data_IF_095339720130
#
_entry.id   IF_095339720130
#
_cell.length_a   1.000
_cell.length_b   1.000
_cell.length_c   1.000
_cell.angle_alpha   90.00
_cell.angle_beta   90.00
_cell.angle_gamma   90.00
#
_symmetry.space_group_name_H-M   'P 1'
#
loop_
_entity.id
_entity.type
_entity.pdbx_description
1 polymer ?
#
# COMPACT_ATOMS: atom_id res chain seq x y z
N UNK A 1 24.48 50.85 10.35
CA UNK A 1 22.92 51.57 11.49
C UNK A 1 23.64 51.75 12.53
N UNK A 2 22.88 53.69 12.82
CA UNK A 2 23.20 54.10 13.99
C UNK A 2 22.38 53.48 15.36
N UNK A 3 23.31 53.27 16.54
CA UNK A 3 22.41 52.81 17.27
C UNK A 3 22.06 53.82 18.03
N UNK A 4 20.59 53.58 19.18
CA UNK A 4 20.15 54.38 20.08
C UNK A 4 21.08 55.41 20.92
N UNK A 5 22.22 55.05 20.89
CA UNK A 5 23.20 55.63 22.27
C UNK A 5 23.93 56.76 21.06
N UNK A 6 24.20 56.76 20.32
CA UNK A 6 24.83 57.47 19.09
C UNK A 6 23.92 58.84 18.80
N UNK A 7 22.55 58.28 18.10
CA UNK A 7 21.77 59.15 18.07
C UNK A 7 21.48 60.52 19.05
N UNK A 8 21.61 59.92 20.39
CA UNK A 8 21.46 60.82 21.61
C UNK A 8 22.43 61.48 22.07
N UNK A 9 23.58 61.03 21.44
CA UNK A 9 25.09 61.64 21.46
C UNK A 9 25.39 62.65 20.07
N UNK A 10 24.89 62.59 19.22
CA UNK A 10 24.84 63.64 18.38
C UNK A 10 23.43 64.47 18.43
N UNK A 11 22.34 64.56 19.61
CA UNK A 11 21.81 65.33 20.01
C UNK A 11 21.87 66.14 20.56
N UNK A 12 23.24 65.23 21.93
CA UNK A 12 23.55 66.64 22.84
C UNK A 12 24.65 67.17 21.69
N UNK A 13 25.51 66.89 21.40
CA UNK A 13 26.64 67.29 20.53
C UNK A 13 25.65 69.08 19.84
N UNK A 14 24.96 68.17 19.10
CA UNK A 14 23.95 69.34 18.17
C UNK A 14 23.25 70.15 19.40
N UNK A 15 22.42 70.08 20.53
CA UNK A 15 22.23 70.85 21.40
C UNK A 15 23.25 71.95 22.24
N UNK A 16 24.68 71.77 22.48
CA UNK A 16 25.89 71.85 22.87
C UNK A 16 26.39 73.35 21.65
N UNK A 17 26.27 72.58 20.59
CA UNK A 17 27.17 73.68 19.19
C UNK A 17 25.96 74.59 19.18
N UNK A 18 24.49 74.30 19.43
CA UNK A 18 23.47 75.41 19.41
C UNK A 18 23.63 76.59 20.19
N UNK A 19 23.73 75.98 21.45
CA UNK A 19 23.99 76.55 22.86
C UNK A 19 25.33 78.14 22.86
N UNK A 20 25.98 76.91 22.25
CA UNK A 20 27.13 78.03 22.41
C UNK A 20 27.61 78.72 21.35
N UNK A 21 26.68 78.68 19.96
CA UNK A 21 26.68 79.56 19.09
C UNK A 21 25.64 81.04 19.17
N UNK A 22 24.59 80.53 20.16
CA UNK A 22 23.75 82.04 20.84
C UNK A 22 24.06 82.79 22.04
N UNK A 23 25.34 81.87 22.71
CA UNK A 23 26.50 82.34 23.93
C UNK A 23 27.19 83.76 23.27
N UNK A 24 27.54 83.03 21.92
CA UNK A 24 29.10 83.60 21.24
C UNK A 24 28.02 85.08 20.38
N UNK A 25 26.91 84.84 20.15
CA UNK A 25 26.27 85.92 19.38
C UNK A 25 25.17 87.07 20.22
N UNK A 26 24.90 86.31 21.37
CA UNK A 26 24.57 87.66 22.80
C UNK A 26 25.77 88.39 23.23
N UNK A 27 26.99 87.51 23.60
CA UNK A 27 28.09 88.42 23.83
C UNK A 27 28.99 89.33 22.52
N UNK A 28 28.42 89.31 21.19
CA UNK A 28 28.62 89.92 20.57
C UNK A 28 27.67 90.92 19.94
N UNK A 29 25.95 91.25 20.07
CA UNK A 29 25.12 91.48 20.44
C UNK A 29 25.39 92.93 21.52
N UNK A 30 26.40 92.50 22.90
CA UNK A 30 26.17 93.10 23.76
C UNK A 30 27.62 94.02 23.56
N UNK A 31 28.91 93.56 23.30
CA UNK A 31 29.87 94.51 22.63
C UNK A 31 29.63 95.29 21.74
N UNK A 32 29.05 94.76 20.62
CA UNK A 32 28.87 96.11 19.68
C UNK A 32 27.82 97.12 19.94
N UNK A 33 26.86 96.74 20.76
CA UNK A 33 25.83 97.84 22.07
C UNK A 33 27.13 98.52 22.42
N UNK A 34 27.56 98.25 23.46
CA UNK A 34 28.97 98.97 24.09
C UNK A 34 29.48 99.65 23.22
N UNK A 35 30.00 99.21 22.20
CA UNK A 35 30.73 99.90 21.27
C UNK A 35 30.32 101.21 20.70
N UNK A 36 29.02 101.32 20.64
CA UNK A 36 28.43 101.97 20.24
C UNK A 36 27.72 102.86 21.45
N UNK A 37 27.75 102.86 22.45
CA UNK A 37 27.54 103.22 23.42
C UNK A 37 28.82 104.50 23.63
N UNK A 38 30.14 103.63 23.70
CA UNK A 38 31.35 104.31 23.77
C UNK A 38 31.67 105.90 22.45
N UNK A 39 30.87 105.25 21.54
CA UNK A 39 31.21 106.12 20.50
C UNK A 39 30.42 107.82 20.91
N UNK A 40 29.06 106.97 20.77
CA UNK A 40 27.82 108.23 21.76
C UNK A 40 28.09 109.09 22.71
N UNK A 41 29.34 108.38 23.82
CA UNK A 41 29.64 108.80 25.11
C UNK A 41 31.03 110.28 24.55
N UNK A 42 31.61 109.36 23.67
CA UNK A 42 32.80 110.46 22.85
C UNK A 42 32.30 111.58 22.29
N UNK A 43 31.42 111.65 21.39
CA UNK A 43 30.74 112.52 20.70
C UNK A 43 30.19 113.22 21.23
N UNK A 44 29.09 113.28 22.35
CA UNK A 44 28.78 113.84 23.27
C UNK A 44 29.69 114.72 24.05
N UNK A 45 30.56 113.94 24.55
CA UNK A 45 31.99 114.60 25.11
C UNK A 45 32.46 115.56 23.82
N UNK A 46 32.69 115.59 22.77
CA UNK A 46 33.31 116.30 21.84
C UNK A 46 32.18 117.86 21.74
N UNK A 47 31.08 117.33 21.36
CA UNK A 47 30.02 118.39 21.35
C UNK A 47 29.91 119.59 22.91
N UNK A 48 29.88 118.65 24.03
CA UNK A 48 30.32 119.36 25.36
C UNK A 48 31.38 120.31 24.87
N UNK A 49 32.48 119.95 24.63
CA UNK A 49 33.67 120.85 24.54
C UNK A 49 33.59 121.83 23.68
N UNK A 50 32.58 121.79 22.47
CA UNK A 50 32.02 123.11 21.29
C UNK A 50 31.85 123.82 22.20
N UNK A 51 30.65 123.33 22.80
CA UNK A 51 29.39 124.38 24.00
C UNK A 51 30.45 124.95 25.16
N UNK A 52 31.58 124.57 25.15
CA UNK A 52 32.27 125.34 26.31
C UNK A 52 33.29 126.01 25.59
N UNK A 53 33.44 126.13 24.54
CA UNK A 53 33.86 127.04 23.54
C UNK A 53 33.35 128.01 23.30
N UNK A 54 32.25 127.87 22.43
CA UNK A 54 31.27 128.77 22.36
C UNK A 54 30.63 129.46 23.13
N UNK A 55 30.78 128.88 24.68
CA UNK A 55 30.12 129.83 26.27
C UNK A 55 31.29 130.39 26.28
N UNK A 56 32.55 130.61 26.25
CA UNK A 56 33.48 131.48 26.25
C UNK A 56 33.94 132.15 25.66
N UNK A 57 33.87 132.26 24.14
CA UNK A 57 33.20 133.11 23.20
C UNK A 57 32.73 133.89 23.15
N UNK A 58 31.44 133.46 23.76
CA UNK A 58 30.28 134.47 23.80
C UNK A 58 30.43 135.08 25.00
N UNK A 59 31.33 134.74 26.04
CA UNK A 59 31.67 135.64 27.40
C UNK A 59 32.56 136.76 26.74
N UNK A 60 33.74 136.27 26.00
CA UNK A 60 34.72 137.41 25.51
C UNK A 60 33.98 138.66 24.55
N UNK A 61 32.76 137.80 23.70
CA UNK A 61 32.21 138.97 23.00
C UNK A 61 30.89 139.92 24.33
N UNK A 62 30.36 139.75 25.52
CA UNK A 62 29.61 140.32 26.04
C UNK A 62 30.62 141.38 26.66
N UNK A 63 32.26 140.79 27.58
CA UNK A 63 33.36 141.54 27.73
C UNK A 63 33.46 142.79 26.79
N UNK A 64 33.39 142.55 26.10
CA UNK A 64 34.13 143.50 24.59
C UNK A 64 32.69 144.91 24.35
N UNK A 65 31.72 144.20 23.88
CA UNK A 65 30.33 144.85 23.94
C UNK A 65 30.48 145.66 25.34
N UNK A 66 30.53 145.25 26.41
CA UNK A 66 30.09 146.29 27.61
C UNK A 66 31.14 146.93 27.70
N UNK A 67 32.83 147.09 26.87
CA UNK A 67 33.89 147.89 27.21
C UNK A 67 33.52 149.06 26.28
N UNK A 68 33.09 148.57 25.23
CA UNK A 68 32.39 149.49 23.77
C UNK A 68 31.95 150.39 23.70
N UNK A 69 30.87 150.60 24.74
CA UNK A 69 29.31 151.58 25.02
C UNK A 69 29.88 152.83 25.94
N UNK A 70 30.71 153.18 26.15
CA UNK A 70 31.38 154.41 26.75
C UNK A 70 31.61 155.81 25.92
N UNK A 71 32.29 155.36 25.20
CA UNK A 71 33.13 156.77 24.25
C UNK A 71 32.16 156.49 22.94
N UNK A 72 30.95 157.66 22.70
CA UNK A 72 30.98 158.38 21.31
C UNK A 72 30.06 159.77 21.65
N UNK A 73 30.77 161.53 21.10
CA UNK A 73 29.99 162.26 21.97
C UNK A 73 30.65 163.48 20.84
N UNK A 74 30.03 164.48 20.72
CA UNK A 74 30.04 165.60 20.60
C UNK A 74 30.67 166.21 19.34
N UNK A 75 30.37 167.80 18.87
CA UNK A 75 30.71 168.75 18.49
C UNK A 75 30.05 169.44 17.23
N UNK A 76 30.11 170.63 16.00
CA UNK A 76 29.79 171.63 16.56
C UNK A 76 29.46 172.69 15.60
N UNK A 77 29.22 174.44 16.16
CA UNK A 77 28.86 175.54 15.71
C UNK A 77 29.76 176.58 15.11
N UNK A 78 29.36 177.71 15.00
CA UNK A 78 28.68 178.32 13.92
C UNK A 78 29.28 179.84 13.46
N UNK A 79 28.64 180.90 12.97
CA UNK A 79 27.74 181.82 12.82
C UNK A 79 27.98 183.41 12.44
N UNK A 80 26.92 183.97 12.20
CA UNK A 80 25.76 185.55 12.00
C UNK A 80 26.78 186.52 11.46
N UNK A 81 25.94 187.45 10.68
CA UNK A 81 26.07 189.31 10.78
C UNK A 81 25.68 190.03 11.52
N UNK A 82 25.52 191.74 11.33
CA UNK A 82 25.52 192.21 10.00
C UNK A 82 25.75 193.98 10.63
N UNK A 83 25.72 195.00 9.32
CA UNK A 83 25.55 196.27 9.63
C UNK A 83 25.55 197.23 8.95
N UNK A 84 24.93 198.59 9.45
CA UNK A 84 24.48 199.98 8.45
C UNK A 84 25.48 200.95 8.37
N UNK A 85 25.13 202.54 7.34
CA UNK A 85 24.65 203.23 7.85
C UNK A 85 24.69 204.61 6.58
N UNK A 86 23.86 205.58 6.90
CA UNK A 86 23.22 206.83 5.38
C UNK A 86 24.48 207.53 4.76
N UNK A 87 23.38 208.41 4.00
CA UNK A 87 23.57 209.44 2.97
C UNK A 87 25.25 209.89 2.47
N UNK A 88 25.81 210.47 1.51
CA UNK A 88 24.58 211.22 0.58
C UNK A 88 24.23 211.32 -0.53
N UNK A 89 24.05 212.65 -1.38
CA UNK A 89 23.47 212.60 -2.74
C UNK A 89 24.55 212.73 -3.87
N UNK A 90 24.42 212.43 -4.84
CA UNK A 90 24.87 212.61 -6.49
C UNK A 90 25.76 211.21 -6.99
N UNK A 91 25.55 209.91 -6.25
CA UNK A 91 26.52 208.68 -6.58
C UNK A 91 25.56 207.80 -7.51
N UNK A 92 23.97 207.96 -7.67
CA UNK A 92 23.45 207.25 -8.59
C UNK A 92 23.31 206.26 -9.38
N UNK A 93 23.78 207.04 -10.35
CA UNK A 93 23.89 206.63 -11.70
C UNK A 93 25.31 205.46 -11.98
N UNK A 94 26.18 205.63 -10.92
CA UNK A 94 27.28 204.60 -11.04
C UNK A 94 26.65 203.19 -9.71
N UNK A 95 25.94 204.00 -8.87
CA UNK A 95 25.37 202.58 -8.18
C UNK A 95 24.00 201.54 -8.68
N UNK A 96 23.75 202.67 -10.09
CA UNK A 96 22.99 201.58 -10.52
C UNK A 96 23.49 201.12 -11.78
N UNK A 97 24.35 201.43 -12.74
CA UNK A 97 25.27 200.49 -13.28
C UNK A 97 26.14 199.57 -12.59
N UNK A 98 26.65 199.57 -10.97
CA UNK A 98 27.15 198.09 -10.25
C UNK A 98 25.95 197.42 -10.15
N UNK A 99 24.70 197.58 -9.74
CA UNK A 99 23.80 197.16 -9.42
C UNK A 99 23.32 195.76 -10.63
N UNK A 100 23.51 196.46 -11.75
CA UNK A 100 23.25 195.93 -13.19
C UNK A 100 23.94 194.61 -13.28
N UNK A 101 25.18 195.36 -13.03
CA UNK A 101 27.00 194.24 -12.88
C UNK A 101 26.22 193.21 -11.48
N UNK A 102 26.09 193.44 -10.31
CA UNK A 102 25.99 192.65 -9.60
C UNK A 102 24.77 191.63 -9.83
N UNK A 103 23.71 192.28 -10.36
CA UNK A 103 22.39 191.22 -11.41
C UNK A 103 22.88 190.92 -11.88
N UNK A 104 23.71 190.84 -13.03
CA UNK A 104 24.81 190.11 -13.92
C UNK A 104 25.39 188.99 -13.41
N UNK A 105 26.46 189.02 -12.22
CA UNK A 105 26.99 187.85 -12.20
C UNK A 105 25.94 187.19 -10.88
N UNK A 106 24.90 188.22 -10.48
CA UNK A 106 23.85 186.95 -9.70
C UNK A 106 23.47 186.07 -11.17
N UNK A 107 22.59 186.38 -11.98
CA UNK A 107 22.69 185.61 -13.20
C UNK A 107 23.47 184.94 -13.57
N UNK A 108 24.84 184.98 -14.02
CA UNK A 108 25.98 183.82 -13.90
C UNK A 108 26.08 183.13 -12.29
N UNK A 109 25.52 183.14 -11.57
CA UNK A 109 25.91 182.36 -10.47
C UNK A 109 24.67 181.54 -9.88
N UNK A 110 23.98 181.83 -11.05
CA UNK A 110 22.42 180.97 -10.48
C UNK A 110 22.55 179.93 -12.00
N UNK A 111 22.90 180.58 -13.37
CA UNK A 111 23.41 179.45 -14.28
C UNK A 111 24.22 178.38 -14.00
N UNK A 112 25.25 178.61 -13.28
CA UNK A 112 26.35 178.35 -12.73
C UNK A 112 25.75 177.27 -11.51
N UNK A 113 24.81 177.52 -10.57
CA UNK A 113 23.90 176.48 -9.85
C UNK A 113 23.11 175.83 -10.53
N UNK A 114 22.51 176.40 -11.00
CA UNK A 114 21.40 175.85 -12.44
C UNK A 114 22.05 174.51 -13.06
N UNK A 115 23.29 174.71 -13.95
CA UNK A 115 24.27 173.79 -14.31
C UNK A 115 24.95 172.58 -13.17
N UNK A 116 25.13 172.92 -12.19
CA UNK A 116 25.54 172.67 -11.44
C UNK A 116 24.17 171.31 -10.39
N UNK A 117 23.25 172.00 -10.35
CA UNK A 117 21.80 171.10 -9.91
C UNK A 117 21.70 170.08 -11.14
N UNK A 118 21.76 170.47 -12.44
CA UNK A 118 21.26 169.82 -13.28
C UNK A 118 22.38 168.51 -13.46
N UNK A 119 23.90 168.80 -13.45
CA UNK A 119 24.88 167.86 -13.36
C UNK A 119 24.91 166.82 -11.89
N UNK A 120 24.31 167.33 -11.02
CA UNK A 120 24.07 166.53 -10.02
C UNK A 120 23.01 166.12 -9.96
N UNK A 121 21.93 166.16 -10.78
CA UNK A 121 20.49 165.53 -10.95
C UNK A 121 21.18 163.91 -12.07
N UNK A 122 21.74 164.34 -12.82
CA UNK A 122 22.45 163.71 -14.00
C UNK A 122 23.31 162.53 -13.30
N UNK A 123 23.72 163.01 -12.20
CA UNK A 123 25.54 162.05 -11.45
C UNK A 123 24.18 161.41 -10.74
N UNK A 124 23.25 161.60 -10.03
CA UNK A 124 22.22 161.06 -9.23
C UNK A 124 21.67 160.08 -10.17
N UNK A 125 20.79 160.16 -11.20
CA UNK A 125 20.40 159.83 -11.90
C UNK A 125 21.15 158.26 -12.79
N UNK A 126 22.34 158.44 -13.03
CA UNK A 126 23.43 157.61 -13.31
C UNK A 126 23.70 156.28 -11.93
N UNK A 127 23.84 157.01 -10.89
CA UNK A 127 24.12 155.90 -9.49
C UNK A 127 22.97 155.43 -9.45
N UNK A 128 21.79 155.47 -9.45
CA UNK A 128 20.31 154.95 -9.12
C UNK A 128 20.21 153.96 -10.30
N UNK A 129 20.68 154.35 -11.64
CA UNK A 129 20.45 153.41 -12.87
C UNK A 129 21.60 151.87 -12.69
N UNK A 130 22.68 152.66 -11.79
CA UNK A 130 23.83 151.57 -11.40
C UNK A 130 23.26 151.00 -10.35
N UNK A 131 22.98 151.47 -9.36
CA UNK A 131 22.38 151.01 -8.47
C UNK A 131 21.24 149.90 -8.30
N UNK A 132 20.28 149.67 -9.45
CA UNK A 132 19.06 149.06 -9.79
C UNK A 132 19.68 147.62 -10.63
N UNK A 133 20.35 147.93 -11.37
CA UNK A 133 21.37 147.11 -12.16
C UNK A 133 21.94 145.71 -10.80
N UNK A 134 22.65 146.48 -10.42
CA UNK A 134 23.47 145.90 -9.31
C UNK A 134 22.39 144.95 -8.52
N UNK A 135 21.23 145.75 -8.28
CA UNK A 135 20.35 145.06 -6.94
C UNK A 135 19.63 143.76 -8.44
N UNK A 136 19.35 143.87 -9.29
CA UNK A 136 18.35 143.05 -10.35
C UNK A 136 19.38 142.09 -10.62
N UNK A 137 20.76 142.62 -10.74
CA UNK A 137 21.82 141.57 -10.98
C UNK A 137 21.99 140.91 -9.61
N UNK A 138 21.86 141.14 -8.66
CA UNK A 138 22.30 140.26 -6.99
C UNK A 138 21.08 139.30 -6.73
N UNK A 139 19.82 139.49 -7.19
CA UNK A 139 18.17 138.88 -7.13
C UNK A 139 18.87 138.10 -8.06
N UNK A 140 19.43 137.78 -9.17
CA UNK A 140 19.15 136.74 -10.13
C UNK A 140 19.93 136.35 -10.09
N UNK A 141 21.46 136.31 -9.54
CA UNK A 141 22.30 135.08 -8.87
C UNK A 141 21.98 135.06 -8.04
N UNK A 142 21.28 135.22 -6.86
CA UNK A 142 20.61 134.64 -5.64
C UNK A 142 20.06 133.78 -6.34
N UNK A 143 18.52 133.89 -7.31
CA UNK A 143 17.76 132.58 -7.99
C UNK A 143 18.64 132.06 -8.37
N UNK A 144 19.85 132.09 -8.97
CA UNK A 144 20.65 131.32 -9.62
C UNK A 144 21.33 130.01 -8.76
N UNK A 145 21.94 130.70 -7.31
CA UNK A 145 22.17 130.24 -6.34
C UNK A 145 21.28 129.02 -5.91
N UNK A 146 20.26 129.24 -5.45
CA UNK A 146 19.54 128.16 -5.11
C UNK A 146 18.44 127.15 -5.46
N UNK A 147 18.71 127.45 -7.18
CA UNK A 147 17.85 126.34 -8.05
C UNK A 147 19.29 125.88 -8.07
N UNK A 148 20.65 126.45 -8.34
CA UNK A 148 21.58 125.33 -8.47
C UNK A 148 21.60 124.41 -6.93
N UNK A 149 21.68 125.34 -5.49
CA UNK A 149 21.40 124.19 -4.52
C UNK A 149 20.09 123.26 -4.43
N UNK A 150 18.71 123.55 -5.29
CA UNK A 150 18.05 122.80 -4.73
C UNK A 150 18.43 121.36 -5.90
N UNK A 151 18.90 121.78 -7.18
CA UNK A 151 19.67 120.91 -7.58
C UNK A 151 20.36 119.81 -6.96
N UNK A 152 21.64 120.41 -6.79
CA UNK A 152 21.82 119.84 -5.54
C UNK A 152 21.40 118.68 -4.85
N UNK A 153 20.61 119.40 -4.10
CA UNK A 153 19.84 118.50 -2.82
C UNK A 153 18.81 117.44 -3.89
N UNK A 154 18.49 117.80 -4.61
CA UNK A 154 17.79 116.36 -5.43
C UNK A 154 19.20 115.36 -5.89
N UNK A 155 19.98 115.86 -6.44
CA UNK A 155 21.44 115.19 -6.68
C UNK A 155 21.75 114.22 -5.88
N UNK A 156 22.07 114.96 -4.08
CA UNK A 156 22.24 114.13 -3.16
C UNK A 156 21.23 112.71 -3.00
N UNK A 157 20.01 113.47 -3.00
CA UNK A 157 19.11 112.32 -2.66
C UNK A 157 18.98 111.32 -3.69
N UNK A 158 19.00 111.32 -4.99
CA UNK A 158 18.90 110.69 -6.26
C UNK A 158 20.25 109.41 -5.32
N UNK A 159 21.70 110.31 -5.43
CA UNK A 159 22.85 109.14 -5.11
C UNK A 159 22.42 108.50 -4.19
N UNK A 160 22.05 109.30 -3.06
CA UNK A 160 21.72 108.27 -1.69
C UNK A 160 21.31 106.79 -1.65
N UNK A 161 19.31 107.21 -2.70
CA UNK A 161 18.86 106.25 -2.97
C UNK A 161 19.16 104.89 -4.16
N UNK A 162 20.14 105.36 -4.93
CA UNK A 162 21.08 104.75 -5.61
C UNK A 162 21.61 103.92 -5.36
N UNK A 163 22.62 104.38 -4.15
CA UNK A 163 23.28 102.80 -3.29
C UNK A 163 22.46 102.51 -2.53
N UNK A 164 21.64 103.07 -1.66
CA UNK A 164 20.61 101.92 -0.87
C UNK A 164 20.07 100.96 -2.10
N UNK A 165 19.61 101.00 -3.21
CA UNK A 165 19.02 100.00 -4.49
C UNK A 165 20.34 99.23 -4.92
N UNK A 166 21.89 100.24 -5.04
CA UNK A 166 22.96 99.00 -5.28
C UNK A 166 23.30 98.06 -3.88
N UNK A 167 22.91 98.55 -2.94
CA UNK A 167 23.16 97.89 -1.52
C UNK A 167 22.12 96.42 -1.42
N UNK A 168 20.84 96.85 -1.74
CA UNK A 168 19.63 95.84 -1.48
C UNK A 168 19.87 95.03 -2.63
N UNK A 169 19.90 94.88 -4.11
CA UNK A 169 20.86 94.27 -5.40
C UNK A 169 22.07 93.39 -4.45
N UNK A 170 22.86 93.90 -4.54
CA UNK A 170 24.28 92.89 -3.87
C UNK A 170 23.97 91.92 -2.72
N UNK A 171 23.17 92.94 -1.77
CA UNK A 171 22.63 92.16 -0.56
C UNK A 171 21.76 90.66 -1.41
N UNK A 172 20.50 91.15 -1.94
CA UNK A 172 19.54 89.60 -2.86
C UNK A 172 21.00 88.82 -3.96
N UNK A 173 21.50 89.31 -4.46
CA UNK A 173 22.65 89.13 -5.25
C UNK A 173 23.62 87.87 -4.23
N UNK A 174 23.85 88.15 -3.32
CA UNK A 174 25.38 87.79 -2.15
C UNK A 174 23.97 86.42 -1.03
N UNK A 175 22.75 86.82 -1.10
CA UNK A 175 21.71 85.43 -0.70
C UNK A 175 21.36 84.36 -2.09
N UNK A 176 21.21 84.67 -3.17
CA UNK A 176 20.82 84.35 -4.33
C UNK A 176 22.41 83.03 -4.48
N UNK A 177 23.32 83.56 -4.28
CA UNK A 177 24.69 82.60 -4.54
C UNK A 177 25.07 81.85 -3.40
N UNK A 178 24.43 82.14 -2.25
CA UNK A 178 24.26 80.95 -1.13
C UNK A 178 23.19 80.05 -0.91
N UNK A 179 21.96 80.38 -1.45
CA UNK A 179 21.13 79.73 -2.34
C UNK A 179 21.29 78.61 -3.34
N UNK A 180 21.85 78.86 -4.10
CA UNK A 180 22.53 77.86 -5.27
C UNK A 180 23.69 77.36 -4.76
N UNK A 181 24.68 77.55 -3.66
CA UNK A 181 25.41 76.55 -3.22
C UNK A 181 24.74 75.76 -2.49
N UNK A 182 24.17 76.25 -1.72
CA UNK A 182 23.16 74.92 -0.39
C UNK A 182 22.53 74.43 -1.64
N UNK A 183 21.63 74.62 -2.56
CA UNK A 183 20.95 73.58 -3.35
C UNK A 183 21.84 72.47 -4.05
N UNK A 184 23.24 73.44 -5.16
CA UNK A 184 24.02 72.56 -5.52
C UNK A 184 24.84 71.45 -4.58
N UNK A 185 24.93 71.27 -3.39
CA UNK A 185 25.50 70.84 -2.18
C UNK A 185 24.26 69.26 -1.95
N UNK A 186 22.76 70.09 -1.50
CA UNK A 186 22.27 69.25 -1.36
C UNK A 186 21.82 68.13 -3.08
N UNK A 187 22.43 68.70 -4.46
CA UNK A 187 21.46 68.09 -5.33
C UNK A 187 22.88 66.68 -5.98
N UNK A 188 24.00 67.40 -5.17
CA UNK A 188 25.65 66.44 -4.96
C UNK A 188 25.00 65.26 -3.95
N UNK A 189 24.62 65.58 -2.86
CA UNK A 189 24.40 64.61 -2.08
C UNK A 189 23.33 63.64 -2.26
N UNK A 190 22.50 64.45 -2.70
CA UNK A 190 20.93 63.55 -3.75
C UNK A 190 21.90 62.28 -4.54
N UNK A 191 22.71 62.93 -5.56
CA UNK A 191 23.12 62.12 -6.77
C UNK A 191 24.25 60.76 -6.54
N UNK A 192 24.96 61.00 -4.96
CA UNK A 192 25.71 60.01 -4.52
C UNK A 192 24.89 59.57 -3.84
N UNK A 193 23.79 59.35 -3.03
CA UNK A 193 22.63 58.46 -2.64
C UNK A 193 22.06 57.48 -3.82
N UNK A 194 21.35 58.40 -4.78
CA UNK A 194 20.88 57.63 -6.16
C UNK A 194 22.54 56.72 -6.59
N UNK A 195 23.69 57.00 -7.01
CA UNK A 195 24.65 56.13 -7.11
C UNK A 195 24.78 54.84 -6.29
N UNK A 196 24.70 55.08 -4.76
CA UNK A 196 25.13 54.01 -4.11
C UNK A 196 23.52 52.96 -4.16
N UNK A 197 22.73 53.78 -4.50
CA UNK A 197 21.45 52.72 -4.57
C UNK A 197 21.42 51.52 -5.75
N UNK A 198 21.91 52.72 -6.85
CA UNK A 198 22.37 51.81 -8.37
C UNK A 198 23.03 50.95 -7.83
N UNK A 199 24.40 50.69 -6.86
CA UNK A 199 25.04 50.08 -7.01
C UNK A 199 24.68 49.11 -6.25
N UNK A 200 23.77 49.13 -5.48
CA UNK A 200 23.06 48.01 -4.44
C UNK A 200 22.54 47.37 -5.12
N UNK A 201 21.29 48.21 -5.69
CA UNK A 201 20.62 47.97 -6.87
C UNK A 201 21.49 46.85 -7.95
N UNK A 202 22.28 46.59 -8.56
CA UNK A 202 22.96 45.89 -9.34
C UNK A 202 23.55 44.96 -8.39
N UNK A 203 24.27 44.87 -7.54
CA UNK A 203 24.73 43.85 -6.60
C UNK A 203 23.49 43.07 -6.75
N UNK A 204 22.03 42.90 -6.01
CA UNK A 204 20.88 42.62 -5.67
C UNK A 204 20.94 42.00 -6.72
N UNK A 205 20.64 42.61 -8.11
CA UNK A 205 20.63 41.91 -9.13
C UNK A 205 21.25 40.56 -9.77
N UNK A 206 22.59 40.69 -9.81
CA UNK A 206 23.83 40.07 -9.99
C UNK A 206 23.33 38.47 -9.09
N UNK A 207 23.17 39.36 -7.32
CA UNK A 207 22.70 37.52 -6.57
C UNK A 207 21.46 36.99 -6.90
N UNK A 208 20.70 37.84 -7.65
CA UNK A 208 19.05 37.30 -8.40
C UNK A 208 19.25 36.75 -9.63
N UNK A 209 20.44 36.23 -10.22
CA UNK A 209 20.98 36.10 -11.13
C UNK A 209 21.37 34.69 -10.84
N UNK A 210 22.20 35.02 -9.58
CA UNK A 210 22.89 33.55 -9.37
C UNK A 210 22.38 32.95 -8.65
N UNK A 211 21.39 32.98 -8.01
CA UNK A 211 20.28 32.05 -7.31
C UNK A 211 19.24 31.99 -8.44
N UNK A 212 19.13 32.06 -9.46
CA UNK A 212 18.12 31.57 -11.11
C UNK A 212 18.61 30.39 -11.19
N UNK A 213 20.55 30.94 -11.38
CA UNK A 213 21.53 29.74 -12.11
C UNK A 213 21.59 28.60 -11.28
N UNK A 214 21.63 28.83 -9.79
CA UNK A 214 21.48 27.65 -8.85
C UNK A 214 19.99 27.00 -8.99
N UNK A 215 19.00 27.82 -9.00
CA UNK A 215 17.67 27.01 -8.88
C UNK A 215 17.73 26.13 -10.74
N UNK A 216 17.90 26.64 -11.61
CA UNK A 216 18.08 26.34 -12.63
C UNK A 216 19.07 24.87 -12.67
N UNK A 217 20.41 24.60 -11.91
CA UNK A 217 20.55 23.19 -11.68
C UNK A 217 20.17 22.57 -10.95
N UNK A 218 19.57 23.03 -10.13
CA UNK A 218 18.78 22.29 -9.12
C UNK A 218 17.49 21.42 -9.44
N UNK A 219 17.04 22.23 -10.39
CA UNK A 219 15.79 21.63 -11.59
C UNK A 219 16.25 20.61 -12.39
N UNK A 220 17.11 20.80 -12.62
CA UNK A 220 17.80 19.86 -13.53
C UNK A 220 18.51 18.62 -13.34
N UNK A 221 18.91 18.50 -12.18
CA UNK A 221 19.39 17.80 -10.63
C UNK A 221 18.32 16.32 -10.57
N UNK A 222 17.18 17.39 -10.51
CA UNK A 222 15.75 16.55 -9.97
C UNK A 222 15.51 16.13 -10.89
N UNK A 223 15.36 16.45 -12.42
CA UNK A 223 14.29 16.23 -13.92
C UNK A 223 15.70 14.20 -13.94
N UNK A 224 17.24 14.71 -13.81
CA UNK A 224 18.06 13.45 -13.81
C UNK A 224 17.27 12.74 -12.92
N UNK A 225 17.20 12.68 -11.05
CA UNK A 225 16.82 11.75 -10.68
C UNK A 225 15.48 11.03 -10.72
N UNK A 226 14.77 11.63 -11.35
CA UNK A 226 13.29 11.44 -11.72
C UNK A 226 13.32 10.70 -12.62
N UNK A 227 13.98 10.17 -14.07
CA UNK A 227 14.46 9.49 -14.89
C UNK A 227 15.03 8.64 -14.57
N UNK A 228 16.35 8.92 -13.41
CA UNK A 228 16.54 7.26 -12.66
C UNK A 228 16.01 6.69 -12.66
N UNK A 229 15.00 7.27 -11.41
CA UNK A 229 14.05 6.43 -11.13
C UNK A 229 13.12 5.75 -11.64
N UNK A 230 12.51 6.64 -12.63
CA UNK A 230 11.44 5.95 -13.38
C UNK A 230 12.13 4.74 -14.33
N UNK A 231 13.57 4.74 -14.85
CA UNK A 231 14.15 3.56 -15.45
C UNK A 231 14.31 2.74 -14.26
N UNK A 232 14.33 2.97 -13.11
CA UNK A 232 14.80 1.97 -11.94
C UNK A 232 13.73 1.06 -11.52
N UNK A 233 12.55 1.93 -11.71
CA UNK A 233 11.11 1.34 -11.19
C UNK A 233 10.29 0.82 -12.88
N UNK A 234 10.35 0.78 -14.33
CA UNK A 234 10.61 -0.12 -15.42
C UNK A 234 11.49 -1.61 -14.84
N UNK A 235 12.31 -1.16 -14.59
CA UNK A 235 13.27 -2.14 -14.79
C UNK A 235 13.18 -3.02 -13.32
N UNK A 236 12.80 -3.27 -12.15
CA UNK A 236 12.06 -3.87 -11.25
C UNK A 236 10.74 -4.17 -11.99
N UNK A 237 9.81 -3.41 -12.70
CA UNK A 237 8.64 -3.92 -13.02
C UNK A 237 8.97 -5.25 -14.30
N UNK A 238 9.62 -4.70 -15.00
CA UNK A 238 9.96 -5.91 -15.76
C UNK A 238 10.82 -7.19 -15.51
N UNK A 239 12.02 -7.38 -14.27
CA UNK A 239 12.96 -7.85 -13.77
C UNK A 239 11.60 -9.05 -13.16
N UNK A 240 10.12 -8.28 -12.19
CA UNK A 240 9.26 -8.92 -12.14
C UNK A 240 8.56 -9.98 -12.48
N UNK A 241 8.21 -8.96 -13.90
CA UNK A 241 7.56 -9.56 -14.78
C UNK A 241 7.63 -10.53 -15.60
N UNK A 242 9.51 -11.07 -15.50
CA UNK A 242 9.88 -11.71 -16.30
C UNK A 242 10.33 -13.08 -15.04
N UNK A 243 10.41 -12.49 -13.71
CA UNK A 243 10.43 -14.02 -12.85
C UNK A 243 8.74 -14.24 -12.59
N UNK A 244 7.52 -13.66 -12.45
CA UNK A 244 6.72 -14.16 -12.51
C UNK A 244 6.13 -15.22 -13.89
N UNK A 245 6.51 -14.93 -15.25
CA UNK A 245 6.80 -15.55 -16.09
C UNK A 245 7.33 -16.76 -16.05
N UNK A 246 8.32 -16.58 -15.25
CA UNK A 246 9.61 -18.12 -15.14
C UNK A 246 9.10 -18.65 -14.33
N UNK A 247 8.31 -18.27 -13.34
CA UNK A 247 7.76 -19.07 -12.12
C UNK A 247 6.59 -19.69 -12.96
N UNK A 248 6.08 -19.47 -13.65
CA UNK A 248 4.05 -19.79 -14.45
C UNK A 248 4.38 -20.89 -15.01
N UNK A 249 6.05 -20.62 -15.94
CA UNK A 249 6.16 -21.90 -16.80
C UNK A 249 7.18 -23.21 -15.78
N UNK A 250 7.56 -22.79 -15.09
CA UNK A 250 8.08 -23.94 -13.87
C UNK A 250 7.01 -25.02 -13.49
N UNK A 251 5.56 -23.97 -12.91
CA UNK A 251 4.81 -24.71 -12.37
C UNK A 251 3.95 -25.06 -13.17
N UNK A 252 3.33 -24.59 -14.93
CA UNK A 252 2.99 -25.09 -15.63
C UNK A 252 3.95 -26.74 -16.47
N UNK A 253 5.17 -27.16 -16.02
CA UNK A 253 6.17 -28.06 -16.32
C UNK A 253 5.87 -29.38 -15.03
N UNK A 254 5.70 -28.22 -13.66
CA UNK A 254 5.38 -29.61 -13.00
C UNK A 254 4.16 -29.70 -12.73
N UNK A 255 3.20 -29.71 -13.67
CA UNK A 255 1.73 -29.88 -13.48
C UNK A 255 1.71 -30.66 -14.62
N UNK A 256 2.06 -30.30 -15.61
CA UNK A 256 2.44 -31.65 -16.65
C UNK A 256 3.14 -32.51 -16.34
N UNK A 257 3.90 -32.34 -15.69
CA UNK A 257 5.22 -33.50 -15.36
C UNK A 257 4.01 -34.60 -14.41
N UNK A 258 3.35 -33.69 -12.90
CA UNK A 258 2.21 -34.25 -12.45
C UNK A 258 1.64 -35.50 -13.01
N UNK A 259 0.73 -34.68 -13.59
CA UNK A 259 -0.40 -34.99 -15.02
C UNK A 259 0.56 -36.29 -16.17
N UNK A 260 1.70 -35.85 -16.21
CA UNK A 260 1.81 -37.39 -17.01
C UNK A 260 2.63 -38.45 -15.82
N UNK A 261 2.91 -38.30 -14.76
CA UNK A 261 2.96 -39.16 -13.88
C UNK A 261 1.82 -40.09 -12.98
N UNK A 262 0.90 -39.25 -13.33
CA UNK A 262 -0.23 -39.84 -12.65
C UNK A 262 -1.15 -40.83 -14.07
N UNK A 263 -0.74 -40.00 -15.16
CA UNK A 263 -1.05 -41.14 -16.93
C UNK A 263 -0.57 -42.37 -16.66
N UNK A 264 0.76 -42.06 -16.51
CA UNK A 264 1.71 -43.36 -16.27
C UNK A 264 1.72 -44.59 -15.48
N UNK A 265 0.87 -43.84 -13.91
CA UNK A 265 0.80 -45.07 -13.30
C UNK A 265 -1.08 -45.51 -13.62
N UNK A 266 -1.79 -45.03 -14.27
CA UNK A 266 -2.83 -45.23 -14.73
C UNK A 266 -2.74 -46.23 -15.48
N UNK A 267 -1.97 -46.10 -16.31
CA UNK A 267 -1.48 -46.96 -17.75
C UNK A 267 -0.99 -48.00 -16.83
N UNK A 268 0.21 -48.12 -15.74
CA UNK A 268 0.33 -49.36 -15.27
C UNK A 268 -0.93 -50.04 -14.54
N UNK A 269 -1.78 -49.28 -13.83
CA UNK A 269 -2.67 -49.95 -12.79
C UNK A 269 -3.83 -50.88 -13.56
N UNK A 270 -3.73 -50.11 -15.23
CA UNK A 270 -4.66 -50.65 -16.33
C UNK A 270 -3.95 -52.39 -16.82
N UNK A 271 -2.18 -52.43 -16.78
CA UNK A 271 -1.64 -53.14 -17.49
C UNK A 271 -1.20 -54.07 -16.24
N UNK A 272 -1.40 -53.95 -15.32
CA UNK A 272 -1.27 -55.25 -13.63
C UNK A 272 -2.57 -55.44 -13.74
N UNK A 273 -3.76 -54.61 -14.33
CA UNK A 273 -5.37 -55.22 -13.82
C UNK A 273 -5.33 -56.43 -15.02
N UNK A 274 -4.88 -56.05 -16.48
CA UNK A 274 -5.08 -56.94 -17.38
C UNK A 274 -4.53 -58.33 -17.27
N UNK A 275 -3.15 -57.74 -16.52
CA UNK A 275 -2.29 -59.13 -16.23
C UNK A 275 -2.84 -60.10 -15.17
N UNK A 276 -3.33 -59.53 -14.56
CA UNK A 276 -3.98 -60.25 -13.21
C UNK A 276 -5.13 -61.10 -14.03
N UNK A 277 -5.95 -60.25 -14.73
CA UNK A 277 -7.54 -60.77 -15.39
C UNK A 277 -7.03 -62.04 -16.09
N UNK A 278 -5.87 -61.79 -16.33
CA UNK A 278 -5.39 -62.91 -17.62
C UNK A 278 -4.77 -63.78 -17.08
N UNK A 279 -4.05 -63.80 -15.42
CA UNK A 279 -3.92 -65.52 -15.04
C UNK A 279 -4.71 -65.79 -14.64
N UNK A 280 -5.88 -65.05 -13.63
CA UNK A 280 -7.34 -65.59 -13.43
C UNK A 280 -7.61 -66.08 -13.99
N UNK A 281 -8.01 -65.94 -16.26
CA UNK A 281 -8.48 -66.90 -16.99
C UNK A 281 -7.46 -67.80 -16.79
N UNK A 282 -6.15 -67.85 -17.03
CA UNK A 282 -5.55 -68.82 -16.88
C UNK A 282 -5.99 -70.01 -15.94
N UNK A 283 -5.95 -69.66 -14.84
CA UNK A 283 -5.99 -70.05 -13.65
C UNK A 283 -7.60 -71.04 -13.57
N UNK A 284 -8.43 -70.23 -13.93
CA UNK A 284 -10.23 -70.52 -14.47
C UNK A 284 -10.05 -71.84 -15.27
N UNK A 285 -9.08 -72.15 -16.90
CA UNK A 285 -8.83 -72.99 -17.38
C UNK A 285 -8.23 -74.16 -17.01
N UNK A 286 -7.26 -73.49 -16.14
CA UNK A 286 -6.18 -74.46 -15.07
C UNK A 286 -7.50 -75.60 -14.51
N UNK A 287 -8.45 -74.95 -13.85
CA UNK A 287 -9.35 -75.64 -12.70
C UNK A 287 -10.36 -75.91 -13.94
N UNK A 288 -10.44 -75.79 -15.24
CA UNK A 288 -12.04 -76.29 -15.74
C UNK A 288 -11.34 -77.48 -16.36
N UNK A 289 -9.83 -77.35 -16.86
CA UNK A 289 -9.25 -78.54 -17.43
C UNK A 289 -8.87 -79.76 -16.42
N UNK A 290 -8.87 -79.93 -15.01
CA UNK A 290 -8.55 -80.28 -13.36
C UNK A 290 -9.78 -81.42 -13.39
N UNK A 291 -10.73 -80.42 -13.27
CA UNK A 291 -12.84 -80.82 -12.76
C UNK A 291 -12.67 -82.02 -14.00
N UNK A 292 -12.61 -81.43 -15.60
CA UNK A 292 -12.85 -82.02 -16.80
C UNK A 292 -11.41 -83.61 -17.01
N UNK A 293 -10.71 -83.81 -16.43
CA UNK A 293 -9.75 -84.84 -16.27
C UNK A 293 -10.11 -85.51 -14.82
N UNK A 294 -10.36 -85.22 -13.66
CA UNK A 294 -10.94 -85.30 -12.87
C UNK A 294 -12.42 -86.71 -13.14
N UNK A 295 -13.48 -85.79 -13.93
CA UNK A 295 -14.39 -86.37 -14.24
C UNK A 295 -14.18 -87.48 -15.34
N UNK A 296 -13.72 -87.45 -15.97
CA UNK A 296 -12.89 -88.52 -16.94
C UNK A 296 -12.08 -89.75 -16.12
N UNK A 297 -11.22 -89.49 -14.95
CA UNK A 297 -11.14 -91.14 -14.46
C UNK A 297 -12.07 -91.39 -13.41
N UNK A 298 -13.21 -90.56 -12.86
CA UNK A 298 -14.46 -91.04 -12.33
C UNK A 298 -15.08 -92.44 -13.38
N UNK A 299 -15.29 -91.61 -14.84
CA UNK A 299 -16.22 -92.28 -15.55
C UNK A 299 -15.16 -93.82 -16.15
N UNK A 300 -13.79 -93.74 -15.61
CA UNK A 300 -13.33 -94.78 -16.36
C UNK A 300 -13.04 -95.71 -14.95
N UNK A 301 -13.60 -95.29 -13.68
CA UNK A 301 -13.21 -95.96 -12.56
C UNK A 301 -14.72 -96.38 -12.38
N UNK A 302 -15.74 -95.58 -12.70
CA UNK A 302 -17.07 -96.59 -12.80
C UNK A 302 -17.33 -97.74 -13.64
N UNK A 303 -16.77 -97.35 -15.12
CA UNK A 303 -16.24 -98.41 -16.37
C UNK A 303 -15.80 -99.77 -15.87
N UNK A 304 -14.86 -99.60 -15.09
CA UNK A 304 -13.88 -100.75 -14.48
C UNK A 304 -15.23 -101.73 -13.37
N UNK A 305 -15.62 -100.48 -12.15
CA UNK A 305 -16.31 -101.22 -11.62
C UNK A 305 -17.48 -101.96 -11.67
N UNK A 306 -18.08 -101.48 -12.94
CA UNK A 306 -19.12 -101.89 -13.57
C UNK A 306 -18.82 -103.45 -13.94
N UNK A 307 -17.86 -103.22 -14.71
CA UNK A 307 -16.94 -104.88 -15.37
C UNK A 307 -16.63 -106.18 -14.11
N UNK A 308 -16.32 -105.50 -12.83
CA UNK A 308 -15.95 -105.83 -11.78
C UNK A 308 -17.44 -106.55 -11.60
N UNK A 309 -18.45 -105.64 -11.88
CA UNK A 309 -19.86 -105.83 -11.05
C UNK A 309 -20.30 -107.38 -12.22
N UNK A 310 -19.67 -106.92 -13.12
CA UNK A 310 -20.62 -108.33 -14.53
C UNK A 310 -19.71 -109.82 -13.84
N UNK A 311 -18.05 -109.67 -13.49
CA UNK A 311 -17.51 -111.04 -12.90
C UNK A 311 -17.97 -111.46 -11.52
N UNK A 312 -18.54 -110.55 -10.90
CA UNK A 312 -18.82 -110.83 -9.61
C UNK A 312 -20.31 -111.76 -9.82
N UNK A 313 -21.32 -111.25 -10.52
CA UNK A 313 -22.40 -111.40 -11.09
C UNK A 313 -22.62 -113.35 -11.89
N UNK A 314 -21.16 -112.98 -12.43
CA UNK A 314 -20.89 -114.42 -13.33
C UNK A 314 -20.43 -114.95 -12.07
N UNK A 315 -19.61 -115.08 -11.49
CA UNK A 315 -19.04 -115.88 -10.06
C UNK A 315 -20.53 -116.24 -9.40
N UNK A 316 -21.32 -115.60 -9.06
CA UNK A 316 -22.27 -115.65 -8.15
C UNK A 316 -23.16 -117.22 -8.67
N UNK A 317 -23.14 -116.83 -10.20
CA UNK A 317 -24.56 -117.48 -10.71
C UNK A 317 -23.53 -119.07 -10.82
N UNK A 318 -22.15 -119.39 -11.13
CA UNK A 318 -21.44 -119.98 -10.92
C UNK A 318 -21.78 -121.12 -9.78
N UNK A 319 -21.68 -120.24 -8.56
CA UNK A 319 -22.04 -120.79 -7.18
C UNK A 319 -23.15 -120.83 -7.23
N UNK A 320 -24.51 -120.64 -7.49
CA UNK A 320 -25.35 -120.80 -7.87
C UNK A 320 -25.84 -122.05 -8.10
N UNK A 321 -25.22 -122.55 -9.81
CA UNK A 321 -25.42 -123.52 -10.59
C UNK A 321 -24.85 -124.70 -9.49
N UNK A 322 -23.30 -124.44 -9.14
CA UNK A 322 -22.44 -125.36 -8.30
C UNK A 322 -23.51 -125.73 -7.02
N UNK A 323 -24.27 -125.08 -6.22
CA UNK A 323 -24.56 -125.19 -5.48
C UNK A 323 -26.08 -126.38 -5.48
N UNK A 324 -27.03 -125.75 -6.35
CA UNK A 324 -27.93 -126.65 -7.32
C UNK A 324 -27.51 -127.87 -7.34
N UNK A 325 -26.11 -128.40 -8.35
CA UNK A 325 -25.57 -129.43 -8.73
C UNK A 325 -25.72 -130.51 -7.38
N UNK A 326 -24.94 -129.73 -6.09
CA UNK A 326 -24.63 -130.63 -5.12
C UNK A 326 -26.19 -130.58 -4.17
N UNK A 327 -27.07 -129.46 -4.39
CA UNK A 327 -28.31 -130.11 -3.97
C UNK A 327 -29.35 -131.24 -4.86
N UNK A 328 -29.24 -130.99 -5.56
CA UNK A 328 -29.49 -132.27 -6.89
C UNK A 328 -28.86 -133.49 -6.41
N UNK A 329 -27.54 -134.18 -6.00
CA UNK A 329 -26.62 -135.12 -5.85
C UNK A 329 -27.51 -135.41 -4.23
N UNK A 330 -27.31 -134.65 -3.53
CA UNK A 330 -27.78 -134.81 -1.91
C UNK A 330 -29.32 -135.64 -2.28
N UNK A 331 -30.49 -135.27 -2.52
CA UNK A 331 -31.33 -135.69 -2.98
C UNK A 331 -31.47 -137.31 -3.39
N UNK A 332 -30.43 -137.31 -4.90
CA UNK A 332 -29.91 -138.71 -4.66
C UNK A 332 -29.42 -139.61 -3.84
N UNK A 333 -28.65 -138.82 -2.84
CA UNK A 333 -27.96 -139.99 -2.43
C UNK A 333 -28.88 -140.05 -0.85
N UNK A 334 -30.06 -139.22 -0.66
CA UNK A 334 -30.90 -139.35 -0.04
C UNK A 334 -32.10 -140.75 -0.25
N UNK A 335 -32.07 -140.84 -1.76
CA UNK A 335 -32.93 -142.08 -2.28
C UNK A 335 -31.97 -142.98 -2.17
N UNK A 336 -31.31 -143.26 -2.56
CA UNK A 336 -29.92 -144.27 -2.52
C UNK A 336 -29.47 -145.05 -1.02
N UNK A 337 -30.00 -143.77 -0.17
CA UNK A 337 -30.09 -144.34 1.56
C UNK A 337 -31.08 -144.73 1.62
N UNK A 338 -32.06 -144.66 1.41
CA UNK A 338 -33.69 -145.20 1.68
C UNK A 338 -33.85 -146.09 1.12
N UNK A 339 -33.35 -146.83 -0.04
CA UNK A 339 -33.56 -148.20 -1.04
C UNK A 339 -32.75 -149.07 -0.41
N UNK A 340 -31.37 -148.48 0.39
CA UNK A 340 -30.41 -149.30 0.98
C UNK A 340 -31.03 -150.09 2.47
N UNK A 341 -31.77 -148.85 3.17
CA UNK A 341 -32.10 -149.19 4.49
C UNK A 341 -33.35 -150.51 4.03
N UNK A 342 -34.40 -149.88 3.20
CA UNK A 342 -35.20 -151.43 2.57
C UNK A 342 -34.92 -152.54 2.22
N UNK A 343 -33.57 -152.46 1.92
CA UNK A 343 -33.64 -153.77 1.62
C UNK A 343 -32.76 -154.48 2.58
N UNK A 344 -31.83 -153.64 3.85
CA UNK A 344 -31.67 -154.19 4.94
C UNK A 344 -32.71 -154.74 5.55
N UNK A 345 -34.10 -154.28 5.76
CA UNK A 345 -35.18 -154.58 6.61
C UNK A 345 -35.59 -156.30 5.57
N UNK A 346 -35.93 -156.50 4.10
CA UNK A 346 -35.98 -156.88 3.60
C UNK A 346 -34.84 -158.45 3.71
N UNK A 347 -33.57 -158.23 4.01
CA UNK A 347 -32.62 -159.38 4.56
C UNK A 347 -32.72 -159.46 5.70
N UNK A 348 -33.24 -158.83 7.16
CA UNK A 348 -33.34 -159.18 8.10
C UNK A 348 -34.29 -160.23 8.32
N UNK A 349 -35.80 -159.84 8.01
CA UNK A 349 -37.02 -160.23 7.41
C UNK A 349 -36.76 -161.90 6.90
N UNK A 350 -35.85 -161.99 6.00
CA UNK A 350 -35.51 -163.34 5.90
C UNK A 350 -34.87 -164.42 6.81
N UNK A 351 -33.64 -163.43 6.94
CA UNK A 351 -32.87 -164.37 7.94
C UNK A 351 -33.32 -164.63 9.20
N UNK A 352 -34.17 -163.71 9.94
CA UNK A 352 -35.44 -164.40 11.42
C UNK A 352 -36.46 -165.92 10.65
N UNK A 353 -36.92 -165.90 9.05
CA UNK A 353 -37.53 -167.06 8.72
C UNK A 353 -36.59 -168.11 8.90
N UNK A 354 -34.84 -168.26 8.17
CA UNK A 354 -34.26 -169.00 8.37
C UNK A 354 -33.80 -169.27 9.27
N UNK A 355 -33.33 -168.69 10.55
CA UNK A 355 -33.12 -168.91 12.17
C UNK A 355 -34.41 -169.87 12.35
N UNK A 356 -35.49 -169.30 12.52
CA UNK A 356 -36.48 -170.09 12.68
C UNK A 356 -36.89 -171.48 12.03
N UNK A 357 -36.78 -171.41 10.96
CA UNK A 357 -36.81 -172.87 10.44
C UNK A 357 -35.65 -174.43 10.50
N UNK A 358 -34.61 -173.21 11.01
CA UNK A 358 -33.22 -174.10 11.52
C UNK A 358 -33.15 -174.77 13.37
N UNK A 359 -33.90 -173.68 13.75
CA UNK A 359 -34.59 -174.33 15.20
C UNK A 359 -35.51 -175.22 15.19
N UNK A 360 -36.50 -175.43 14.26
CA UNK A 360 -37.59 -176.78 13.96
C UNK A 360 -36.92 -177.61 13.73
N UNK A 361 -35.77 -177.82 12.74
CA UNK A 361 -35.11 -178.95 12.25
C UNK A 361 -34.14 -179.35 13.23
N UNK A 362 -33.66 -178.56 14.25
CA UNK A 362 -32.95 -179.26 15.33
C UNK A 362 -33.51 -179.83 16.17
N UNK A 363 -34.53 -179.27 16.57
CA UNK A 363 -35.73 -179.42 17.70
C UNK A 363 -36.06 -181.42 16.97
N UNK A 364 -36.36 -181.28 15.67
CA UNK A 364 -36.84 -182.58 15.35
C UNK A 364 -35.31 -183.24 15.19
N UNK A 365 -34.66 -183.14 14.95
CA UNK A 365 -32.95 -183.92 14.92
C UNK A 365 -32.88 -184.10 16.47
N UNK A 366 -32.66 -183.19 17.27
CA UNK A 366 -32.65 -184.10 18.23
C UNK A 366 -33.26 -185.27 19.33
N UNK A 367 -34.72 -185.08 18.63
CA UNK A 367 -35.91 -185.95 19.12
C UNK A 367 -35.47 -186.93 18.83
N UNK A 368 -34.88 -187.42 17.19
CA UNK A 368 -35.06 -188.65 16.58
C UNK A 368 -33.52 -188.94 17.48
N UNK A 369 -32.81 -188.42 18.24
CA UNK A 369 -31.08 -189.05 18.72
C UNK A 369 -31.95 -189.04 19.91
N UNK A 370 -32.84 -188.95 20.72
CA UNK A 370 -33.58 -189.39 21.96
C UNK A 370 -33.90 -190.95 21.78
N UNK A 371 -35.06 -191.11 20.72
CA UNK A 371 -35.65 -191.83 20.46
C UNK A 371 -34.74 -193.22 19.96
N UNK A 372 -33.43 -192.64 19.77
CA UNK A 372 -32.60 -193.84 18.97
C UNK A 372 -32.03 -194.40 20.38
N UNK A 373 -31.85 -193.55 21.06
CA UNK A 373 -30.97 -194.22 22.24
C UNK A 373 -31.64 -194.87 23.29
N UNK A 374 -33.13 -194.58 23.67
CA UNK A 374 -34.33 -195.55 24.14
C UNK A 374 -34.58 -196.71 23.35
N UNK A 375 -34.10 -196.45 22.24
CA UNK A 375 -34.01 -198.05 21.31
C UNK A 375 -32.86 -199.04 21.89
N UNK A 376 -31.53 -197.95 22.02
CA UNK A 376 -30.33 -198.60 21.61
C UNK A 376 -30.18 -199.54 23.68
N UNK A 377 -31.02 -199.05 24.59
CA UNK A 377 -31.01 -199.66 25.78
C UNK A 377 -31.85 -200.47 26.25
N UNK A 378 -32.71 -200.71 24.83
CA UNK A 378 -33.98 -201.97 25.02
C UNK A 378 -33.65 -203.13 24.23
N UNK A 379 -32.91 -202.75 23.42
CA UNK A 379 -31.66 -203.63 22.69
C UNK A 379 -30.95 -204.44 23.62
N UNK A 380 -29.63 -203.62 24.05
CA UNK A 380 -29.23 -204.28 25.02
C UNK A 380 -30.17 -204.85 25.95
N UNK A 381 -30.86 -204.51 26.62
CA UNK A 381 -31.71 -205.16 27.39
C UNK A 381 -32.15 -206.32 27.42
N UNK A 382 -32.65 -206.66 26.08
CA UNK A 382 -32.85 -207.78 25.40
C UNK A 382 -31.90 -208.86 24.97
N UNK A 383 -31.00 -208.09 24.36
CA UNK A 383 -29.54 -209.10 24.61
C UNK A 383 -29.23 -210.22 25.79
N UNK A 384 -29.21 -208.56 26.74
CA UNK A 384 -28.50 -209.82 28.21
C UNK A 384 -29.40 -210.60 28.63
N UNK A 385 -30.46 -210.55 28.32
CA UNK A 385 -32.09 -211.19 28.59
C UNK A 385 -31.46 -213.02 28.00
N UNK A 386 -31.60 -212.52 26.96
CA UNK A 386 -31.30 -213.93 25.57
C UNK A 386 -29.90 -214.93 26.37
N UNK A 387 -28.69 -213.75 26.26
CA UNK A 387 -27.44 -214.72 26.88
C UNK A 387 -28.02 -215.58 28.38
N UNK A 388 -28.55 -214.83 29.08
CA UNK A 388 -28.73 -215.64 30.29
C UNK A 388 -29.71 -216.70 30.25
N UNK A 389 -30.34 -216.90 29.20
CA UNK A 389 -31.42 -218.06 28.82
C UNK A 389 -30.63 -219.37 27.99
N UNK A 390 -28.97 -219.01 28.15
CA UNK A 390 -28.38 -219.63 26.51
C UNK A 390 -28.71 -219.60 25.31
N UNK A 391 -29.19 -218.54 24.76
CA UNK A 391 -29.36 -218.49 23.31
C UNK A 391 -29.16 -217.50 22.91
N UNK A 392 -28.17 -217.65 21.50
CA UNK A 392 -27.64 -216.55 20.98
C UNK A 392 -29.07 -215.43 20.31
N UNK A 393 -28.73 -214.38 19.83
CA UNK A 393 -29.96 -213.91 18.93
C UNK A 393 -29.67 -214.24 17.66
N UNK A 394 -28.59 -214.68 16.89
CA UNK A 394 -28.40 -215.24 15.61
C UNK A 394 -29.29 -216.28 15.37
N UNK A 395 -30.07 -216.91 16.51
CA UNK A 395 -30.51 -218.38 16.22
C UNK A 395 -32.06 -217.82 16.06
N UNK A 396 -32.42 -216.94 16.57
CA UNK A 396 -34.16 -215.95 16.26
C UNK A 396 -34.30 -215.32 15.01
N UNK A 397 -33.42 -215.12 14.11
CA UNK A 397 -33.02 -213.99 13.32
C UNK A 397 -33.74 -214.81 12.21
N UNK A 398 -34.32 -215.84 11.87
CA UNK A 398 -34.09 -216.96 10.56
C UNK A 398 -35.50 -216.82 10.05
N UNK A 399 -36.55 -215.95 10.06
CA UNK A 399 -37.27 -215.76 8.68
C UNK A 399 -37.78 -213.81 8.56
N UNK A 400 -38.31 -214.29 6.99
CA UNK A 400 -38.45 -213.17 6.67
C UNK A 400 -40.24 -212.74 6.96
N UNK A 401 -40.93 -211.99 6.79
CA UNK A 401 -41.10 -210.97 5.12
C UNK A 401 -41.03 -209.61 5.26
N UNK A 402 -41.18 -208.87 3.99
CA UNK A 402 -42.56 -207.77 3.69
C UNK A 402 -42.25 -206.56 4.23
N UNK A 403 -42.71 -204.96 4.37
CA UNK A 403 -42.75 -204.70 3.07
C UNK A 403 -43.47 -203.51 2.65
N UNK A 404 -43.04 -202.68 1.74
CA UNK A 404 -44.10 -201.66 0.72
C UNK A 404 -45.02 -200.59 1.11
N UNK A 405 -45.37 -199.50 0.29
CA UNK A 405 -46.37 -198.47 0.28
C UNK A 405 -45.95 -196.91 0.79
N UNK A 406 -46.33 -196.03 -0.86
CA UNK A 406 -46.98 -195.28 -0.49
C UNK A 406 -47.02 -193.79 0.33
N UNK A 407 -47.40 -192.44 0.35
CA UNK A 407 -48.49 -192.39 -0.49
C UNK A 407 -48.31 -190.38 -1.17
N UNK A 408 -48.57 -190.10 -2.00
CA UNK A 408 -50.10 -189.50 -2.65
C UNK A 408 -49.70 -187.80 -1.96
N UNK A 409 -50.77 -186.86 -3.04
CA UNK A 409 -50.90 -185.07 -2.35
C UNK A 409 -50.05 -184.42 -3.65
N UNK A 410 -50.47 -183.61 -4.22
CA UNK A 410 -52.27 -183.09 -4.66
C UNK A 410 -52.31 -181.57 -3.70
N UNK A 411 -53.14 -181.13 -4.42
CA UNK A 411 -53.62 -179.68 -4.06
C UNK A 411 -52.71 -178.59 -4.58
N UNK A 412 -52.79 -177.91 -5.62
CA UNK A 412 -54.40 -176.45 -5.77
C UNK A 412 -53.83 -174.89 -5.29
N UNK A 413 -54.69 -174.16 -5.86
CA UNK A 413 -55.35 -172.52 -4.92
C UNK A 413 -54.23 -171.74 -4.94
N UNK A 414 -54.33 -170.56 -5.35
CA UNK A 414 -55.45 -169.64 -6.32
C UNK A 414 -55.28 -168.34 -5.83
N UNK A 415 -55.67 -167.51 -6.93
CA UNK A 415 -56.20 -165.81 -6.85
C UNK A 415 -55.53 -165.02 -5.65
N UNK A 416 -54.81 -164.31 -6.36
CA UNK A 416 -55.94 -162.66 -7.22
C UNK A 416 -56.74 -161.95 -6.17
N UNK A 417 -56.52 -161.12 -5.61
CA UNK A 417 -57.77 -159.68 -4.62
C UNK A 417 -56.74 -157.95 -5.41
N UNK A 418 -57.49 -157.48 -5.76
CA UNK A 418 -57.54 -155.78 -5.97
C UNK A 418 -58.42 -155.48 -4.70
N UNK A 419 -59.37 -153.93 -4.46
CA UNK A 419 -58.46 -152.83 -4.73
C UNK A 419 -59.52 -151.81 -4.38
N UNK A 420 -59.04 -150.40 -4.47
CA UNK A 420 -59.56 -149.36 -3.58
C UNK A 420 -58.94 -147.68 -4.09
N UNK A 421 -59.32 -147.13 -5.04
CA UNK A 421 -60.30 -145.84 -4.52
C UNK A 421 -59.88 -145.08 -3.18
N UNK A 422 -59.81 -143.59 -3.11
CA UNK A 422 -60.43 -142.65 -3.53
C UNK A 422 -59.77 -141.21 -3.81
N UNK A 423 -60.87 -140.31 -4.39
CA UNK A 423 -61.24 -139.11 -4.65
C UNK A 423 -60.36 -138.28 -3.48
N UNK A 424 -59.69 -136.57 -3.16
CA UNK A 424 -60.81 -135.82 -3.53
C UNK A 424 -59.98 -133.88 -4.21
N UNK A 425 -60.91 -133.56 -4.15
CA UNK A 425 -60.67 -132.14 -5.02
C UNK A 425 -59.89 -130.92 -3.86
N UNK A 426 -59.86 -129.98 -3.92
CA UNK A 426 -60.48 -128.47 -4.70
C UNK A 426 -59.52 -127.47 -4.72
N UNK A 427 -60.38 -126.41 -5.54
CA UNK A 427 -60.51 -124.74 -5.58
C UNK A 427 -59.89 -124.17 -4.42
N UNK A 428 -59.15 -122.61 -5.18
CA UNK A 428 -59.64 -121.25 -5.10
C UNK A 428 -58.71 -120.29 -5.58
N UNK A 429 -59.72 -119.39 -5.78
CA UNK A 429 -60.05 -118.56 -6.85
C UNK A 429 -59.99 -117.31 -7.40
N UNK A 430 -60.30 -116.59 -8.45
CA UNK A 430 -60.27 -115.02 -8.50
C UNK A 430 -61.69 -114.34 -8.43
N UNK A 431 -61.99 -112.93 -8.24
CA UNK A 431 -61.80 -111.69 -9.10
C UNK A 431 -61.93 -110.25 -8.25
N UNK A 432 -61.76 -109.38 -9.34
CA UNK A 432 -62.52 -108.24 -9.60
C UNK A 432 -61.98 -106.72 -8.83
N UNK A 433 -62.01 -105.86 -9.46
CA UNK A 433 -62.27 -104.63 -10.31
C UNK A 433 -61.99 -102.64 -9.09
N UNK A 434 -61.64 -101.92 -10.11
CA UNK A 434 -62.71 -100.73 -9.94
C UNK A 434 -61.81 -99.53 -9.24
N UNK A 435 -60.62 -98.45 -10.16
CA UNK A 435 -60.89 -97.68 -10.49
C UNK A 435 -61.54 -96.21 -9.69
N UNK A 436 -60.91 -94.69 -10.34
CA UNK A 436 -61.22 -93.62 -9.95
C UNK A 436 -60.51 -92.96 -8.70
N UNK A 437 -59.79 -91.72 -8.89
CA UNK A 437 -59.91 -90.97 -8.17
C UNK A 437 -58.90 -89.64 -8.84
N UNK A 438 -59.05 -88.64 -9.75
CA UNK A 438 -58.59 -87.45 -10.42
C UNK A 438 -57.92 -86.41 -9.36
N UNK A 439 -56.87 -85.65 -9.46
CA UNK A 439 -56.46 -84.74 -8.57
C UNK A 439 -55.20 -83.18 -9.18
N UNK A 440 -55.47 -83.31 -10.16
CA UNK A 440 -54.87 -81.97 -10.72
C UNK A 440 -55.40 -80.80 -10.31
N UNK A 441 -54.88 -79.46 -9.85
CA UNK A 441 -55.04 -78.37 -10.36
C UNK A 441 -54.00 -77.64 -11.75
N UNK A 442 -54.75 -77.27 -12.43
CA UNK A 442 -53.88 -76.10 -13.52
C UNK A 442 -53.95 -74.40 -12.74
N UNK A 443 -53.53 -73.77 -13.54
CA UNK A 443 -53.37 -72.16 -13.71
C UNK A 443 -52.38 -71.36 -13.08
N UNK A 444 -51.27 -70.66 -13.24
CA UNK A 444 -51.14 -69.81 -14.68
C UNK A 444 -50.12 -69.08 -15.09
N UNK A 445 -49.26 -68.89 -15.89
CA UNK A 445 -49.11 -68.09 -16.59
C UNK A 445 -47.79 -67.09 -16.16
N UNK A 446 -47.12 -67.41 -17.52
CA UNK A 446 -46.17 -66.15 -17.65
C UNK A 446 -46.02 -64.95 -16.51
N UNK A 447 -44.50 -64.51 -16.68
CA UNK A 447 -43.89 -63.37 -17.20
C UNK A 447 -42.41 -63.86 -17.10
#
# INVERSE_FOLDING_TARGET
>A
MSTPRSIQEDDIERLVKCRVRSEVEARKAAETTMKRAMKEATELKKELMLMRKEKAEWRFVVDLVCQSNEIASSQRTTEAPPKSVKHSSDDLLKKLNRREKDIEQLNQTLLDKDAAIEGGNQQQLQLQTQLDKATSASIELQRQLDEANESNKKTIMELRQQKLASEEARKKYQKNIKDLKDEKQQLVAENTQLTQRLEDSTSANAQTNQLKKQLQQARERLSTVVQEQDIRMQQLSGNHSLAVQELTKEHEEELKNQAQKLNEKYENDIQEKVQATSMLSQIEKEKEQVRADALRRLQEELKIEKEENVDLLQTVKSLQDKLRLVSEMLCEADRAKAEAEAEKERVMTMSSKLEHAADVCEAQAQKYKEEWIALEEKLAVVDAALRRRGISMEFLLKKKPSGNNNTEGDEEVAKSTKPLKKEIKKKSQEPELRDESDKKPIRTQRK
#
